data_IF_901740777842
#
_entry.id   IF_901740777842
#
_cell.length_a   1.000
_cell.length_b   1.000
_cell.length_c   1.000
_cell.angle_alpha   90.00
_cell.angle_beta   90.00
_cell.angle_gamma   90.00
#
_symmetry.space_group_name_H-M   'P 1'
#
loop_
_entity.id
_entity.type
_entity.pdbx_description
1 polymer ?
#
# COMPACT_ATOMS: atom_id res chain seq x y z
N UNK A 1 16.25 19.36 -8.59
CA UNK A 1 16.27 17.36 -9.26
C UNK A 1 17.14 16.79 -8.74
N UNK A 2 17.88 15.90 -7.91
CA UNK A 2 19.38 15.92 -8.04
C UNK A 2 19.88 14.60 -9.14
N UNK A 3 20.95 14.50 -9.35
CA UNK A 3 21.46 13.42 -10.02
C UNK A 3 21.66 11.99 -9.81
N UNK A 4 21.43 11.54 -8.60
CA UNK A 4 21.43 10.47 -7.99
C UNK A 4 19.69 9.82 -8.36
N UNK A 5 18.97 10.77 -8.41
CA UNK A 5 17.79 10.28 -8.94
C UNK A 5 17.28 9.54 -10.19
N UNK A 6 18.14 10.32 -11.12
CA UNK A 6 17.76 9.94 -12.59
C UNK A 6 18.59 8.73 -12.90
N UNK A 7 19.68 8.47 -12.26
CA UNK A 7 20.82 7.33 -12.31
C UNK A 7 20.15 5.89 -11.84
N UNK A 8 19.36 6.13 -10.55
CA UNK A 8 18.47 4.82 -10.16
C UNK A 8 17.34 4.67 -11.01
N UNK A 9 16.03 5.90 -11.50
CA UNK A 9 15.63 5.83 -12.40
C UNK A 9 15.61 4.64 -13.57
N UNK A 10 16.67 5.20 -14.19
CA UNK A 10 16.96 4.64 -15.18
C UNK A 10 17.58 3.00 -15.12
N UNK A 11 18.11 2.72 -14.09
CA UNK A 11 18.30 0.87 -14.01
C UNK A 11 16.90 0.54 -13.54
N UNK A 12 15.97 1.02 -12.35
CA UNK A 12 14.50 0.47 -12.47
C UNK A 12 14.23 0.36 -13.61
N UNK A 13 13.79 1.17 -14.43
CA UNK A 13 13.74 1.31 -15.81
C UNK A 13 13.94 0.09 -17.00
N UNK A 14 14.89 -0.21 -16.59
CA UNK A 14 15.66 -1.36 -17.50
C UNK A 14 15.26 -2.41 -16.78
N UNK A 15 15.50 -2.97 -15.50
CA UNK A 15 15.03 -3.50 -14.61
C UNK A 15 13.16 -4.28 -15.02
N UNK A 16 12.17 -3.41 -15.22
CA UNK A 16 11.02 -3.26 -15.40
C UNK A 16 10.84 -3.77 -16.92
N UNK A 17 11.66 -3.30 -17.55
CA UNK A 17 11.41 -3.21 -19.47
C UNK A 17 11.91 -4.67 -19.38
N UNK A 18 13.24 -5.68 -18.85
CA UNK A 18 13.51 -6.66 -18.50
C UNK A 18 12.36 -7.71 -18.41
N UNK A 19 11.59 -7.66 -16.69
CA UNK A 19 10.56 -8.31 -16.52
C UNK A 19 9.12 -8.00 -17.66
N UNK A 20 9.35 -6.95 -18.14
CA UNK A 20 8.27 -7.34 -19.16
C UNK A 20 8.35 -8.16 -20.36
N UNK A 21 9.35 -7.58 -20.83
CA UNK A 21 10.05 -8.79 -21.65
C UNK A 21 10.12 -9.98 -21.88
N UNK A 22 10.18 -10.65 -20.64
CA UNK A 22 10.05 -12.08 -19.92
C UNK A 22 8.63 -12.34 -19.95
N UNK A 23 7.64 -11.51 -19.50
CA UNK A 23 6.10 -11.53 -18.97
C UNK A 23 5.72 -11.65 -20.50
N UNK A 24 6.11 -11.08 -21.55
CA UNK A 24 5.46 -11.60 -22.93
C UNK A 24 5.58 -12.48 -23.52
N UNK A 25 7.72 -13.14 -23.39
CA UNK A 25 7.47 -14.51 -23.83
C UNK A 25 6.50 -15.32 -22.86
N UNK A 26 6.41 -15.52 -21.57
CA UNK A 26 5.58 -16.55 -20.93
C UNK A 26 4.24 -16.32 -21.59
N UNK A 27 3.85 -15.10 -22.08
CA UNK A 27 1.97 -14.75 -22.43
C UNK A 27 1.69 -15.68 -24.05
N UNK A 28 3.61 -15.09 -24.94
CA UNK A 28 3.49 -16.25 -26.08
C UNK A 28 3.38 -17.87 -26.09
N UNK A 29 3.89 -18.21 -25.44
CA UNK A 29 4.45 -19.59 -24.88
C UNK A 29 3.10 -19.85 -24.28
N UNK A 30 1.91 -19.26 -23.49
CA UNK A 30 0.55 -19.91 -23.28
C UNK A 30 -0.47 -19.94 -24.35
N UNK A 31 -0.24 -18.97 -25.16
CA UNK A 31 -0.82 -18.74 -26.58
C UNK A 31 -0.69 -19.78 -27.45
N UNK A 32 0.73 -19.95 -27.50
CA UNK A 32 1.20 -21.44 -28.59
C UNK A 32 0.33 -22.79 -27.82
N UNK A 33 0.69 -23.31 -26.30
CA UNK A 33 -0.09 -24.02 -26.06
C UNK A 33 -1.81 -24.86 -26.39
N UNK A 34 -1.76 -23.40 -26.88
CA UNK A 34 -3.68 -23.43 -26.80
C UNK A 34 -4.31 -24.33 -27.95
N UNK A 35 -3.50 -24.15 -28.90
CA UNK A 35 -3.69 -25.24 -30.08
C UNK A 35 -3.88 -26.57 -29.74
N UNK A 36 -3.29 -27.11 -28.97
CA UNK A 36 -2.72 -28.49 -28.56
C UNK A 36 -3.08 -28.56 -27.39
N UNK A 37 -4.26 -28.19 -26.71
CA UNK A 37 -5.20 -28.58 -25.80
C UNK A 37 -6.10 -30.18 -25.97
N UNK A 38 -5.67 -30.52 -26.27
CA UNK A 38 -6.17 -32.76 -26.78
C UNK A 38 -6.15 -33.59 -26.20
N UNK A 39 -5.33 -33.01 -24.42
CA UNK A 39 -5.17 -33.79 -23.51
C UNK A 39 -5.19 -33.44 -22.61
N UNK A 40 -5.91 -34.03 -21.34
CA UNK A 40 -6.21 -33.49 -19.62
C UNK A 40 -4.49 -33.13 -19.14
N UNK A 41 -3.76 -33.95 -19.35
CA UNK A 41 -2.26 -33.49 -19.46
C UNK A 41 -1.29 -32.14 -19.68
N UNK A 42 -1.99 -31.89 -20.22
CA UNK A 42 -1.80 -30.16 -21.04
C UNK A 42 -2.20 -29.42 -20.05
N UNK A 43 -3.43 -29.51 -19.97
CA UNK A 43 -4.54 -28.36 -19.39
C UNK A 43 -3.83 -28.19 -17.91
N UNK A 44 -3.01 -28.95 -17.24
CA UNK A 44 -1.93 -28.69 -15.96
C UNK A 44 -1.10 -28.05 -16.57
N UNK A 45 -0.53 -28.25 -17.46
CA UNK A 45 0.59 -27.39 -17.64
C UNK A 45 -0.03 -25.89 -18.70
N UNK A 46 -0.89 -25.49 -18.98
CA UNK A 46 -1.44 -24.32 -18.91
C UNK A 46 -1.80 -23.72 -18.05
N UNK A 47 -2.51 -24.13 -16.69
CA UNK A 47 -2.79 -24.06 -15.33
C UNK A 47 -1.55 -23.18 -15.08
N UNK A 48 -0.47 -24.05 -14.98
CA UNK A 48 0.89 -23.61 -14.41
C UNK A 48 1.40 -22.11 -15.03
N UNK A 49 1.26 -22.62 -16.26
CA UNK A 49 1.88 -21.04 -16.88
C UNK A 49 0.89 -19.92 -17.14
N UNK A 50 -0.45 -19.96 -16.64
CA UNK A 50 -0.98 -18.62 -16.24
C UNK A 50 -0.88 -18.33 -14.67
N UNK A 51 -0.58 -18.94 -13.98
CA UNK A 51 -0.26 -19.10 -12.51
C UNK A 51 1.00 -18.22 -12.26
N UNK A 52 2.11 -18.66 -13.46
CA UNK A 52 3.42 -18.13 -13.47
C UNK A 52 3.18 -16.44 -14.13
N UNK A 53 2.52 -16.59 -15.42
CA UNK A 53 2.27 -15.19 -15.97
C UNK A 53 1.35 -14.09 -14.53
N UNK A 54 0.39 -14.54 -13.66
CA UNK A 54 0.11 -13.96 -12.45
C UNK A 54 0.87 -13.41 -11.60
N UNK A 55 1.89 -14.16 -11.28
CA UNK A 55 3.04 -14.24 -10.64
C UNK A 55 3.76 -13.20 -10.98
N UNK A 56 4.10 -13.44 -12.22
CA UNK A 56 5.14 -12.28 -12.68
C UNK A 56 4.58 -10.86 -12.59
N UNK A 57 2.98 -10.46 -12.95
CA UNK A 57 2.38 -9.32 -13.19
C UNK A 57 2.54 -9.08 -11.93
N UNK A 58 1.85 -9.60 -11.15
CA UNK A 58 1.84 -8.93 -9.35
C UNK A 58 3.05 -8.43 -9.25
N UNK A 59 4.47 -9.21 -9.51
CA UNK A 59 5.60 -8.75 -9.11
C UNK A 59 6.13 -7.39 -10.05
N UNK A 60 5.83 -7.56 -11.29
CA UNK A 60 6.04 -6.18 -11.69
C UNK A 60 5.40 -4.94 -11.69
N UNK A 61 3.74 -5.23 -11.02
CA UNK A 61 3.04 -4.31 -10.54
C UNK A 61 3.70 -3.60 -9.11
N UNK A 62 4.17 -4.35 -8.37
CA UNK A 62 4.64 -4.24 -7.18
C UNK A 62 6.14 -3.33 -6.80
N UNK A 63 6.96 -4.22 -8.31
CA UNK A 63 8.25 -2.96 -8.63
C UNK A 63 7.32 -1.74 -8.96
N UNK A 64 6.99 -1.61 -10.04
CA UNK A 64 6.29 -0.73 -10.70
C UNK A 64 6.01 0.62 -9.44
N UNK A 65 5.23 0.26 -8.44
CA UNK A 65 4.51 0.78 -7.44
C UNK A 65 6.07 1.23 -6.25
N UNK A 66 6.95 0.37 -6.17
CA UNK A 66 7.80 0.78 -5.09
C UNK A 66 8.75 1.71 -5.66
N UNK A 67 9.04 1.45 -7.28
CA UNK A 67 9.73 2.75 -7.60
C UNK A 67 9.26 4.06 -7.36
N UNK A 68 7.40 4.04 -8.08
CA UNK A 68 6.75 5.18 -8.33
C UNK A 68 6.90 5.75 -6.73
N UNK A 69 6.71 5.40 -5.68
CA UNK A 69 6.51 5.36 -4.36
C UNK A 69 7.96 6.24 -3.67
N UNK A 70 9.09 5.59 -4.63
CA UNK A 70 10.55 5.90 -4.35
C UNK A 70 10.52 7.38 -4.65
N UNK A 71 9.82 8.03 -5.78
CA UNK A 71 9.89 9.07 -7.12
C UNK A 71 9.39 9.52 -6.49
N UNK A 72 8.06 9.33 -5.84
CA UNK A 72 6.87 10.57 -5.67
C UNK A 72 6.69 10.80 -3.87
N UNK A 73 7.28 10.09 -3.18
CA UNK A 73 6.80 10.37 -1.63
C UNK A 73 8.63 10.60 -1.46
N UNK A 74 8.61 12.13 -1.19
CA UNK A 74 9.56 12.19 -0.38
C UNK A 74 10.59 11.28 0.40
N UNK A 75 11.58 11.72 0.05
CA UNK A 75 12.77 10.30 0.40
C UNK A 75 12.80 10.99 2.00
N UNK A 76 12.03 11.41 2.48
CA UNK A 76 11.86 11.47 4.26
C UNK A 76 10.98 10.84 4.51
N UNK A 77 9.92 10.11 4.17
CA UNK A 77 8.71 9.49 4.42
C UNK A 77 9.38 8.34 4.42
N UNK A 78 9.42 7.58 6.08
CA UNK A 78 9.49 6.18 6.27
C UNK A 78 8.29 5.85 6.90
N UNK A 79 7.89 4.58 6.22
CA UNK A 79 6.61 4.21 7.29
C UNK A 79 7.56 3.23 8.39
N UNK A 80 7.18 3.45 10.14
CA UNK A 80 7.86 3.46 11.04
C UNK A 80 7.46 1.37 10.98
N UNK A 81 8.45 0.40 11.15
CA UNK A 81 7.89 -0.88 11.47
C UNK A 81 6.98 -1.28 12.37
N UNK A 82 6.60 -0.42 13.06
CA UNK A 82 5.10 -0.69 13.89
C UNK A 82 4.22 -0.69 13.10
N UNK A 83 4.11 0.58 12.34
CA UNK A 83 2.64 0.85 11.19
C UNK A 83 2.74 -0.66 10.19
N UNK A 84 4.13 -1.07 9.87
CA UNK A 84 3.97 -2.19 8.94
C UNK A 84 3.46 -4.16 9.50
N UNK A 85 3.90 -4.07 10.88
CA UNK A 85 3.92 -4.85 11.66
C UNK A 85 2.35 -5.04 12.27
N UNK A 86 1.57 -3.66 12.44
CA UNK A 86 0.35 -3.39 12.83
C UNK A 86 -0.83 -3.75 11.50
N UNK A 87 -0.57 -3.25 10.59
CA UNK A 87 -0.99 -3.41 8.70
C UNK A 87 -0.89 -4.61 8.50
N UNK A 88 0.15 -5.77 8.77
CA UNK A 88 0.14 -6.85 8.51
C UNK A 88 -1.13 -8.06 9.27
N UNK A 89 -1.06 -7.67 10.56
CA UNK A 89 -1.91 -8.14 11.31
C UNK A 89 -3.70 -7.67 11.10
N UNK A 90 -3.61 -6.68 10.72
CA UNK A 90 -4.96 -5.77 10.45
C UNK A 90 -5.58 -6.30 9.55
N UNK A 91 -4.63 -6.32 8.71
CA UNK A 91 -4.65 -6.70 6.76
C UNK A 91 -5.34 -8.56 6.82
N UNK A 92 -4.68 -8.97 7.59
CA UNK A 92 -5.02 -10.32 7.56
C UNK A 92 -6.21 -10.75 8.49
N UNK A 93 -6.93 -9.95 9.60
CA UNK A 93 -7.80 -9.80 10.39
C UNK A 93 -9.07 -9.34 9.34
N UNK A 94 -8.60 -8.51 8.28
CA UNK A 94 -9.38 -7.61 7.72
C UNK A 94 -10.21 -6.55 8.37
N UNK A 95 -9.70 -6.22 9.36
CA UNK A 95 -10.55 -4.65 10.57
C UNK A 95 -10.27 -3.71 9.23
N UNK A 96 -10.65 -2.77 9.05
CA UNK A 96 -10.77 -1.56 8.08
C UNK A 96 -10.08 -0.41 9.20
N UNK A 97 -8.71 0.07 8.22
CA UNK A 97 -7.22 0.89 8.59
C UNK A 97 -7.89 2.09 8.15
N UNK A 98 -7.66 3.17 8.74
CA UNK A 98 -6.53 4.54 8.09
C UNK A 98 -5.85 5.53 9.29
N UNK A 99 -4.35 5.38 8.29
CA UNK A 99 -3.30 5.81 9.24
C UNK A 99 -3.12 7.35 8.34
N UNK A 100 -2.78 8.10 9.06
CA UNK A 100 -2.43 9.19 8.36
C UNK A 100 -0.84 9.27 8.99
N UNK A 101 0.29 9.54 8.28
CA UNK A 101 1.55 9.71 8.62
C UNK A 101 1.59 11.27 8.33
N UNK A 102 1.51 12.76 9.18
CA UNK A 102 1.61 13.43 9.07
C UNK A 102 3.18 14.37 8.51
N UNK A 103 3.46 14.59 7.20
CA UNK A 103 4.95 15.45 6.84
C UNK A 103 4.86 16.81 7.19
N UNK A 104 5.05 17.50 6.07
CA UNK A 104 5.52 18.82 6.17
C UNK A 104 4.18 19.48 6.42
N UNK A 105 3.13 19.24 5.86
CA UNK A 105 1.86 20.52 5.84
C UNK A 105 1.17 19.65 7.69
N UNK A 106 0.60 21.30 8.14
CA UNK A 106 -0.21 20.61 8.92
C UNK A 106 -1.30 20.76 8.82
N UNK A 107 -1.63 19.74 9.33
CA UNK A 107 -3.40 19.06 9.44
C UNK A 107 -4.51 19.22 9.78
N UNK A 108 -4.47 20.50 10.93
CA UNK A 108 -5.17 20.26 11.97
C UNK A 108 -6.60 20.97 11.35
N UNK A 109 -6.50 22.35 9.86
CA UNK A 109 -7.50 22.71 9.49
C UNK A 109 -8.50 21.93 8.57
N UNK A 110 -8.02 20.59 8.63
CA UNK A 110 -8.48 19.77 7.66
C UNK A 110 -9.24 18.37 8.33
N UNK A 111 -8.77 18.21 9.76
CA UNK A 111 -9.28 17.21 10.65
C UNK A 111 -10.28 17.74 11.49
N UNK A 112 -11.38 16.86 11.65
CA UNK A 112 -12.44 17.29 12.12
C UNK A 112 -12.95 16.23 13.61
N UNK A 113 -12.95 16.31 14.81
CA UNK A 113 -13.21 15.42 16.21
C UNK A 113 -12.05 15.37 16.50
N UNK A 114 -12.31 13.47 16.47
CA UNK A 114 -11.60 12.95 17.36
C UNK A 114 -10.89 12.77 18.69
N UNK A 115 -10.36 11.78 18.88
CA UNK A 115 -9.88 11.85 20.86
C UNK A 115 -8.36 11.60 21.00
N UNK A 116 -7.98 12.65 21.32
CA UNK A 116 -6.49 13.01 21.63
C UNK A 116 -5.93 11.54 22.46
N UNK A 117 -4.73 11.06 21.79
CA UNK A 117 -4.00 9.67 22.53
C UNK A 117 -2.51 10.25 23.06
N UNK A 118 -2.08 10.91 22.33
CA UNK A 118 -0.38 11.10 22.71
C UNK A 118 0.49 10.18 23.06
N UNK A 119 -0.09 9.12 22.81
CA UNK A 119 1.10 7.74 22.88
C UNK A 119 2.27 7.75 21.61
N UNK A 120 3.36 6.56 22.50
CA UNK A 120 4.33 6.54 21.64
C UNK A 120 3.93 5.73 20.57
N UNK A 121 4.38 5.74 19.28
CA UNK A 121 3.65 4.54 17.95
C UNK A 121 4.21 3.35 18.47
N UNK A 122 3.08 2.31 18.86
CA UNK A 122 3.59 1.06 19.04
C UNK A 122 2.57 -0.09 17.96
N UNK A 123 2.77 -1.32 17.51
CA UNK A 123 1.90 -1.96 16.47
C UNK A 123 0.96 -2.28 17.74
N UNK A 124 1.27 -2.85 18.90
CA UNK A 124 -0.11 -3.53 19.83
C UNK A 124 -1.35 -2.44 20.00
N UNK A 125 -0.75 -1.39 20.36
CA UNK A 125 -1.45 0.56 20.56
C UNK A 125 -2.47 0.61 19.08
N UNK A 126 -2.05 0.20 17.63
CA UNK A 126 -2.74 0.49 16.56
C UNK A 126 -3.63 -0.57 16.36
N UNK A 127 -2.70 -2.38 16.75
CA UNK A 127 -3.99 -3.26 16.55
C UNK A 127 -5.33 -3.41 17.60
N UNK A 128 -5.34 -2.32 18.92
CA UNK A 128 -6.31 -2.17 19.65
C UNK A 128 -6.95 -1.05 19.08
N UNK A 129 -6.60 0.03 18.86
CA UNK A 129 -7.40 1.24 17.97
C UNK A 129 -8.56 0.42 17.28
N UNK A 130 -7.70 -0.16 16.50
CA UNK A 130 -8.18 -1.05 15.00
C UNK A 130 -9.33 -1.93 15.26
N UNK A 131 -9.11 -2.15 16.18
CA UNK A 131 -10.10 -3.63 16.18
C UNK A 131 -11.51 -3.25 16.46
N UNK A 132 -12.41 -4.24 16.19
CA UNK A 132 -14.21 -3.92 15.29
C UNK A 132 -14.92 -3.32 17.12
N UNK A 133 -14.38 -4.08 17.92
CA UNK A 133 -15.17 -3.90 19.41
C UNK A 133 -14.39 -2.42 19.72
N UNK A 134 -13.38 -1.79 19.34
CA UNK A 134 -13.05 -0.62 19.67
C UNK A 134 -13.86 0.51 19.67
N UNK A 135 -13.86 1.41 20.43
CA UNK A 135 -14.66 2.99 20.50
C UNK A 135 -13.73 3.74 19.65
N UNK A 136 -12.52 3.67 19.31
CA UNK A 136 -11.48 4.42 18.42
C UNK A 136 -11.16 3.83 16.86
N UNK A 137 -12.62 2.88 16.67
CA UNK A 137 -11.88 2.12 15.48
C UNK A 137 -12.62 2.86 14.16
N UNK A 138 -13.17 3.50 14.56
CA UNK A 138 -13.89 4.28 13.41
C UNK A 138 -13.59 5.71 13.13
N UNK A 139 -13.06 6.07 12.23
CA UNK A 139 -12.36 7.11 11.62
C UNK A 139 -10.88 7.48 11.63
N UNK A 140 -9.88 7.87 11.99
CA UNK A 140 -8.66 8.23 11.80
C UNK A 140 -7.82 8.23 12.38
N UNK A 141 -6.22 7.09 12.32
CA UNK A 141 -5.20 7.70 13.67
C UNK A 141 -4.41 8.67 13.08
N UNK A 142 -3.83 9.64 13.36
CA UNK A 142 -2.99 10.58 13.18
C UNK A 142 -1.44 10.43 13.91
N UNK A 143 -0.52 10.20 13.29
CA UNK A 143 0.64 10.49 13.27
C UNK A 143 1.48 10.97 13.19
N UNK A 144 1.97 11.78 14.30
CA UNK A 144 2.36 12.83 14.20
C UNK A 144 4.11 12.68 15.07
N UNK A 145 5.51 13.14 14.41
CA UNK A 145 6.71 12.68 14.63
C UNK A 145 7.03 11.05 16.17
N UNK A 146 6.64 10.11 14.93
CA UNK A 146 6.30 8.60 15.83
C UNK A 146 5.57 8.81 16.90
N UNK A 147 4.61 9.65 17.39
CA UNK A 147 3.82 9.57 17.84
C UNK A 147 2.57 9.51 17.48
N UNK A 148 1.23 8.45 18.13
CA UNK A 148 0.21 8.29 17.51
C UNK A 148 -0.96 10.19 18.42
N UNK A 149 -0.98 10.84 17.58
CA UNK A 149 -1.83 12.18 18.22
C UNK A 149 -3.33 11.75 18.95
N UNK A 150 -3.67 11.57 17.50
CA UNK A 150 -5.41 11.55 17.85
C UNK A 150 -5.83 10.01 17.09
N UNK A 151 -6.75 9.38 17.39
CA UNK A 151 -7.63 8.73 16.91
C UNK A 151 -9.55 9.05 16.76
N UNK A 152 -10.01 8.16 15.56
CA UNK A 152 -11.41 8.26 15.86
C UNK A 152 -11.53 9.89 14.99
N UNK A 153 -10.68 10.48 14.09
CA UNK A 153 -10.93 11.63 13.13
C UNK A 153 -11.60 11.56 12.32
N UNK A 154 -12.27 12.47 11.87
CA UNK A 154 -12.69 12.09 10.26
C UNK A 154 -11.85 13.45 9.72
N UNK A 155 -11.90 12.48 8.25
CA UNK A 155 -11.26 13.27 7.10
C UNK A 155 -12.20 13.78 6.21
N UNK A 156 -11.12 14.90 5.44
CA UNK A 156 -12.25 15.02 4.30
C UNK A 156 -12.46 13.83 3.52
N UNK A 157 -13.44 13.69 2.95
CA UNK A 157 -14.15 12.73 1.76
C UNK A 157 -13.87 13.56 0.18
N UNK A 158 -13.25 12.93 -0.65
CA UNK A 158 -13.20 12.73 -1.97
C UNK A 158 -14.55 12.70 -2.70
N UNK A 159 -15.18 13.26 -3.69
CA UNK A 159 -16.37 12.86 -4.34
C UNK A 159 -16.49 11.14 -4.41
N UNK A 160 -17.53 10.60 -4.42
CA UNK A 160 -18.27 9.52 -4.92
C UNK A 160 -17.62 9.48 -6.70
N UNK A 161 -17.11 8.32 -6.92
CA UNK A 161 -17.22 8.48 -8.74
C UNK A 161 -17.24 6.75 -9.42
N UNK A 162 -17.80 6.54 -10.24
CA UNK A 162 -17.69 4.95 -10.72
C UNK A 162 -16.93 4.58 -11.15
N UNK A 163 -15.28 4.95 -11.17
CA UNK A 163 -14.17 4.68 -11.17
C UNK A 163 -13.97 3.82 -9.94
N UNK A 164 -14.41 4.67 -8.78
CA UNK A 164 -13.80 4.13 -7.48
C UNK A 164 -14.57 3.38 -7.41
N UNK A 165 -16.08 3.24 -7.39
CA UNK A 165 -16.90 2.24 -7.09
C UNK A 165 -16.51 0.71 -7.85
N UNK A 166 -15.87 0.80 -9.26
CA UNK A 166 -15.80 -0.14 -9.66
C UNK A 166 -14.52 -0.73 -9.30
N UNK A 167 -13.97 -0.30 -8.68
CA UNK A 167 -13.08 -1.03 -7.90
C UNK A 167 -12.77 -1.46 -6.51
N UNK A 168 -14.06 -0.98 -5.92
CA UNK A 168 -14.78 -1.50 -4.94
C UNK A 168 -14.01 -0.70 -3.73
N UNK A 169 -13.73 0.49 -3.87
CA UNK A 169 -12.92 0.96 -3.13
C UNK A 169 -14.04 2.01 -1.94
N UNK A 170 -14.08 1.44 -0.38
CA UNK A 170 -15.39 2.05 0.42
C UNK A 170 -14.73 3.81 0.84
N UNK A 171 -15.90 3.99 1.85
CA UNK A 171 -15.35 5.48 2.51
C UNK A 171 -13.78 5.46 3.02
N UNK A 172 -13.23 4.97 3.77
CA UNK A 172 -12.04 5.19 3.90
C UNK A 172 -11.26 5.61 3.24
N UNK A 173 -11.22 4.62 1.70
CA UNK A 173 -10.20 5.07 0.57
C UNK A 173 -10.91 6.62 -0.05
N UNK A 174 -11.84 6.72 -0.30
CA UNK A 174 -12.51 7.85 -0.40
C UNK A 174 -11.91 9.42 0.68
N UNK A 175 -11.98 8.83 2.29
CA UNK A 175 -11.23 9.78 3.01
C UNK A 175 -10.04 9.82 2.85
N UNK A 176 -9.21 9.00 2.67
CA UNK A 176 -7.72 9.20 2.25
C UNK A 176 -6.90 9.83 1.12
N UNK A 177 -7.69 9.93 0.01
CA UNK A 177 -7.76 10.36 -0.83
C UNK A 177 -8.31 11.77 -0.77
N UNK A 178 -9.39 12.35 0.03
CA UNK A 178 -9.61 13.40 -0.04
C UNK A 178 -8.89 14.35 0.70
N UNK A 179 -8.30 13.02 1.70
CA UNK A 179 -7.20 14.38 2.61
C UNK A 179 -5.62 14.65 1.81
N UNK A 180 -5.60 13.49 1.30
CA UNK A 180 -4.05 13.33 -0.18
C UNK A 180 -4.32 14.59 -1.33
N UNK A 181 -5.54 15.14 -1.41
CA UNK A 181 -5.58 16.16 -2.48
C UNK A 181 -5.43 17.81 -1.90
N UNK A 182 -5.17 17.68 -0.20
CA UNK A 182 -5.40 19.03 0.34
C UNK A 182 -4.05 19.12 1.19
N UNK A 183 -3.31 17.91 1.52
CA UNK A 183 -2.11 17.87 2.16
C UNK A 183 -0.68 16.81 1.41
N UNK A 184 0.34 16.74 1.90
CA UNK A 184 1.66 16.47 1.51
C UNK A 184 1.47 15.01 2.68
N UNK A 185 0.60 14.43 3.24
CA UNK A 185 0.34 13.89 4.42
C UNK A 185 0.43 12.09 3.21
N UNK A 186 0.95 10.91 4.11
CA UNK A 186 0.66 9.61 3.48
C UNK A 186 -0.11 9.06 4.53
N UNK A 187 -0.96 8.80 3.27
CA UNK A 187 -2.16 8.05 4.10
C UNK A 187 -2.79 6.58 3.71
N UNK A 188 -2.57 5.39 4.98
CA UNK A 188 -2.49 4.04 4.37
C UNK A 188 -3.92 3.47 4.73
N UNK A 189 -4.32 2.63 3.76
CA UNK A 189 -6.08 2.54 4.16
C UNK A 189 -5.80 0.69 4.26
N UNK A 190 -6.73 0.21 4.77
CA UNK A 190 -6.87 -1.48 4.81
C UNK A 190 -8.10 -1.49 4.42
N UNK A 191 -8.43 -2.49 3.30
CA UNK A 191 -10.17 -2.53 3.09
C UNK A 191 -10.32 -3.88 4.16
N UNK A 192 -11.61 -3.03 5.11
CA UNK A 192 -12.32 -4.31 5.90
C UNK A 192 -12.83 -5.11 4.76
N UNK A 193 -13.19 -5.21 3.61
CA UNK A 193 -14.01 -6.27 2.82
C UNK A 193 -12.66 -7.33 2.55
N UNK A 194 -12.27 -6.82 2.02
CA UNK A 194 -10.54 -7.42 1.58
C UNK A 194 -9.66 -7.90 1.68
N UNK A 195 -9.37 -7.14 2.99
CA UNK A 195 -7.91 -7.02 3.72
C UNK A 195 -6.64 -6.29 2.76
N UNK A 196 -7.09 -5.83 1.73
CA UNK A 196 -6.21 -4.93 0.98
C UNK A 196 -5.50 -3.83 1.57
N UNK A 197 -4.26 -3.32 1.39
CA UNK A 197 -3.88 -2.33 1.71
C UNK A 197 -3.79 -1.42 0.62
N UNK A 198 -4.47 -0.28 0.87
CA UNK A 198 -3.85 0.97 -0.25
C UNK A 198 -3.24 1.90 0.65
N UNK A 199 -2.51 2.97 -0.64
CA UNK A 199 -1.70 4.37 -0.02
C UNK A 199 -2.63 5.30 -1.19
N UNK A 200 -2.58 6.24 -0.27
CA UNK A 200 -3.11 7.48 -0.80
C UNK A 200 -1.92 9.19 -0.62
N UNK A 201 -1.44 9.99 -1.43
CA UNK A 201 -0.49 10.28 -1.43
C UNK A 201 -0.76 11.80 -2.60
N UNK A 202 -0.32 13.22 -2.74
CA UNK A 202 -0.80 14.03 -3.50
C UNK A 202 -1.56 13.75 -4.59
N UNK A 203 -3.16 13.75 -3.93
CA UNK A 203 -4.16 13.28 -4.85
C UNK A 203 -4.49 12.07 -5.89
N UNK A 204 -3.35 11.10 -5.21
CA UNK A 204 -3.43 9.92 -6.20
C UNK A 204 -3.87 8.95 -5.17
N UNK A 205 -5.02 7.83 -5.65
CA UNK A 205 -5.08 6.46 -4.58
C UNK A 205 -4.00 5.36 -5.58
N UNK A 206 -3.53 4.45 -5.23
CA UNK A 206 -2.55 3.44 -5.24
C UNK A 206 -3.22 2.34 -4.50
N UNK A 207 -4.15 1.45 -5.08
CA UNK A 207 -5.05 0.20 -4.09
C UNK A 207 -4.24 -1.35 -4.72
N UNK A 208 -4.85 -2.06 -3.59
CA UNK A 208 -3.63 -3.22 -3.53
C UNK A 208 -2.29 -3.30 -3.83
N UNK A 209 -1.70 -2.65 -2.52
CA UNK A 209 -0.76 -2.73 -2.31
C UNK A 209 -0.27 -4.12 -1.29
N UNK A 210 0.18 -5.36 -2.18
CA UNK A 210 0.53 -6.12 -1.51
C UNK A 210 1.50 -5.63 -0.08
N UNK A 211 1.34 -6.39 1.00
CA UNK A 211 1.58 -6.40 2.20
C UNK A 211 3.10 -6.33 1.89
N UNK A 212 3.95 -7.25 1.31
CA UNK A 212 5.21 -6.87 1.29
C UNK A 212 6.06 -5.68 0.55
N UNK A 213 4.61 -5.00 -0.01
CA UNK A 213 5.92 -3.88 -1.03
C UNK A 213 6.36 -2.53 0.35
N UNK A 214 5.69 -2.63 1.66
CA UNK A 214 5.82 -1.74 2.93
C UNK A 214 6.68 -2.89 3.71
N UNK A 215 7.29 -3.87 3.89
CA UNK A 215 8.08 -5.19 4.48
C UNK A 215 9.69 -4.55 3.75
N UNK A 216 10.15 -4.10 2.65
CA UNK A 216 11.53 -4.51 2.50
C UNK A 216 11.59 -3.02 2.53
N UNK A 217 11.11 -2.08 3.01
CA UNK A 217 12.26 -0.30 3.81
C UNK A 217 12.50 -0.60 5.06
N UNK A 218 12.33 -1.67 5.99
CA UNK A 218 12.53 -1.96 7.21
C UNK A 218 13.51 -3.16 7.35
N UNK A 219 14.31 -3.65 6.19
CA UNK A 219 14.96 -5.11 6.07
C UNK A 219 16.59 -4.59 6.20
N UNK A 220 16.97 -3.04 5.74
CA UNK A 220 18.49 -3.02 5.89
C UNK A 220 19.17 -2.36 7.33
N UNK A 221 18.47 -2.86 8.43
CA UNK A 221 18.76 -2.71 9.96
C UNK A 221 18.45 -3.93 11.03
N UNK A 222 18.39 -4.98 10.44
CA UNK A 222 18.63 -6.22 11.54
C UNK A 222 19.66 -6.94 11.24
N UNK A 223 21.16 -7.29 10.70
CA UNK A 223 22.39 -8.10 10.80
C UNK A 223 23.50 -7.38 11.40
N UNK A 224 23.29 -7.05 12.53
CA UNK A 224 24.11 -6.78 13.70
C UNK A 224 23.40 -7.13 15.20
N UNK A 225 23.66 -8.12 15.68
CA UNK A 225 23.70 -8.20 17.11
C UNK A 225 22.51 -10.02 17.81
N UNK A 226 23.57 -10.65 17.34
CA UNK A 226 23.46 -12.02 17.79
C UNK A 226 25.02 -12.58 18.15
N UNK A 227 25.50 -12.09 19.10
CA UNK A 227 26.44 -13.21 19.12
C UNK A 227 26.25 -13.14 21.04
#
# INVERSE_FOLDING_TARGET
MNELTDEYLLSEEEAIKQQLEELKSRVAQLHDGIPRMKRCSRLGDLLQKMYEIRVGLNQLEQDLLQTHLKCCISPNIKVPGDIILALSKLSKKRHGVIIVMENEDNLDEHLQGGVMIDADLSAPILENIFYPGSPLHDGAVIIRNSKIRKASVLLPLAPHTPELEALGLGSRHRAGLGLSQVSDALIIVVSEEKGWISMAFRGQLYPNLGTFALLEKSGNGMDEEIQ
#
